data_IF_270059880193
#
_entry.id   IF_270059880193
#
_cell.length_a   1.000
_cell.length_b   1.000
_cell.length_c   1.000
_cell.angle_alpha   90.00
_cell.angle_beta   90.00
_cell.angle_gamma   90.00
#
_symmetry.space_group_name_H-M   'P 1'
#
loop_
_entity.id
_entity.type
_entity.pdbx_description
1 polymer ?
#
# COMPACT_ATOMS: atom_id res chain seq x y z
N UNK A 1 2.57 2.99 -7.90
CA UNK A 1 1.23 2.47 -7.51
C UNK A 1 1.81 2.14 -5.84
N UNK A 2 2.90 1.47 -5.52
CA UNK A 2 2.75 1.47 -3.99
C UNK A 2 2.34 2.57 -3.08
N UNK A 3 3.33 3.81 -3.30
CA UNK A 3 2.65 5.11 -2.55
C UNK A 3 1.80 5.40 -2.72
N UNK A 4 0.61 5.13 -3.66
CA UNK A 4 -0.33 5.37 -3.74
C UNK A 4 -1.73 4.32 -3.07
N UNK A 5 -0.85 3.39 -3.18
CA UNK A 5 -2.18 2.33 -1.63
C UNK A 5 -1.59 2.55 -0.80
N UNK A 6 -0.14 2.75 -0.48
CA UNK A 6 -0.16 3.45 0.97
C UNK A 6 -1.41 4.79 1.27
N UNK A 7 -1.25 5.74 0.61
CA UNK A 7 -2.19 7.09 0.76
C UNK A 7 -3.48 6.69 1.24
N UNK A 8 -3.75 6.02 -0.16
CA UNK A 8 -5.20 5.39 0.08
C UNK A 8 -5.88 4.54 1.48
N UNK A 9 -5.00 3.67 1.95
CA UNK A 9 -5.34 3.06 3.05
C UNK A 9 -4.91 3.52 4.09
N UNK A 10 -3.95 4.40 4.79
CA UNK A 10 -4.08 5.50 5.49
C UNK A 10 -5.70 6.37 5.32
N UNK A 11 -5.29 7.07 4.12
CA UNK A 11 -6.79 7.78 4.23
C UNK A 11 -7.90 7.61 4.65
N UNK A 12 -8.21 5.92 4.42
CA UNK A 12 -9.25 5.39 4.69
C UNK A 12 -9.45 4.52 5.77
N UNK A 13 -8.24 4.97 6.93
CA UNK A 13 -7.79 4.26 8.31
C UNK A 13 -8.15 2.94 8.10
N UNK A 14 -7.97 2.02 7.26
CA UNK A 14 -7.93 0.91 6.98
C UNK A 14 -6.70 -0.60 6.99
N UNK A 15 -5.23 0.72 7.40
CA UNK A 15 -4.22 0.18 8.13
C UNK A 15 -3.06 1.40 8.48
N UNK A 16 -1.94 0.92 9.38
CA UNK A 16 -1.46 1.58 10.25
C UNK A 16 -0.02 1.52 9.71
N UNK A 17 0.87 2.48 10.35
CA UNK A 17 2.00 1.86 10.09
C UNK A 17 2.74 0.64 10.77
N UNK A 18 3.18 0.11 9.97
CA UNK A 18 4.04 -1.76 10.64
C UNK A 18 2.74 -2.90 9.91
N UNK A 19 1.46 -2.22 9.18
CA UNK A 19 0.92 -3.67 9.32
C UNK A 19 1.19 -3.51 7.67
N UNK A 20 1.19 -5.23 7.13
CA UNK A 20 1.36 -6.01 6.08
C UNK A 20 -0.22 -5.62 5.05
N UNK A 21 0.53 -5.21 3.81
CA UNK A 21 -0.58 -5.02 2.87
C UNK A 21 -0.15 -6.03 1.60
N UNK A 22 -1.15 -6.59 0.96
CA UNK A 22 -1.23 -6.76 -0.66
C UNK A 22 -1.82 -5.95 -1.68
N UNK A 23 -0.82 -5.77 -2.40
CA UNK A 23 -1.29 -4.85 -3.69
C UNK A 23 -0.92 -5.38 -4.91
N UNK A 24 -2.49 -5.83 -5.87
CA UNK A 24 -2.79 -5.92 -7.01
C UNK A 24 -3.04 -5.29 -7.98
N UNK A 25 -2.61 -5.34 -9.14
CA UNK A 25 -3.03 -4.76 -10.44
C UNK A 25 -2.35 -5.09 -11.42
N UNK A 26 -2.83 -4.69 -12.54
CA UNK A 26 -2.44 -5.10 -14.21
C UNK A 26 -1.74 -3.80 -14.74
N UNK A 27 -0.73 -4.51 -15.50
CA UNK A 27 0.39 -3.92 -15.84
C UNK A 27 0.60 -4.32 -17.51
N UNK A 28 0.36 -3.24 -18.31
CA UNK A 28 1.04 -1.75 -18.32
C UNK A 28 0.48 -1.13 -17.50
N UNK A 29 0.27 -0.03 -16.45
CA UNK A 29 -0.79 0.64 -16.09
C UNK A 29 -1.39 1.60 -17.03
N UNK A 30 -2.57 2.19 -16.98
CA UNK A 30 -3.40 3.01 -17.53
C UNK A 30 -4.16 2.14 -19.17
N UNK A 31 -3.94 1.03 -18.88
CA UNK A 31 -4.79 0.03 -20.27
C UNK A 31 -5.77 -0.69 -19.24
N UNK A 32 -7.10 -1.06 -19.75
CA UNK A 32 -7.24 -2.01 -19.03
C UNK A 32 -7.48 -3.55 -18.96
N UNK A 33 -6.96 -4.45 -18.72
CA UNK A 33 -6.41 -5.20 -18.98
C UNK A 33 -6.59 -6.28 -17.88
N UNK A 34 -5.61 -7.97 -18.05
CA UNK A 34 -5.91 -8.67 -16.61
C UNK A 34 -4.92 -8.35 -15.28
N UNK A 35 -5.36 -8.65 -14.06
CA UNK A 35 -4.80 -8.63 -13.22
C UNK A 35 -3.42 -9.36 -13.22
N UNK A 36 -2.24 -9.02 -13.11
CA UNK A 36 -1.13 -9.81 -13.46
C UNK A 36 0.48 -9.16 -12.44
N UNK A 37 0.07 -8.21 -11.47
CA UNK A 37 1.08 -8.05 -10.50
C UNK A 37 0.27 -8.55 -9.11
N UNK A 38 1.44 -8.81 -8.24
CA UNK A 38 1.04 -8.67 -7.18
C UNK A 38 2.35 -8.60 -6.02
N UNK A 39 2.60 -7.54 -5.11
CA UNK A 39 3.15 -6.68 -4.32
C UNK A 39 2.81 -6.95 -2.96
N UNK A 40 3.80 -7.65 -1.98
CA UNK A 40 3.71 -7.79 -0.41
C UNK A 40 4.46 -6.50 -0.02
N UNK A 41 3.93 -5.37 0.48
CA UNK A 41 4.25 -4.43 1.13
C UNK A 41 4.38 -4.39 2.65
N UNK A 42 5.23 -4.33 3.56
CA UNK A 42 4.90 -3.54 5.08
C UNK A 42 4.85 -1.72 5.16
N UNK A 43 3.52 -1.40 5.52
CA UNK A 43 3.35 0.07 5.68
C UNK A 43 4.38 0.40 6.44
N UNK A 44 5.68 1.68 5.91
CA UNK A 44 6.68 2.23 7.03
C UNK A 44 6.08 2.74 8.09
N UNK A 45 7.21 2.93 9.52
CA UNK A 45 6.94 3.18 10.30
C UNK A 45 7.81 4.18 10.17
N UNK A 46 6.86 5.58 10.75
CA UNK A 46 7.44 6.82 10.90
C UNK A 46 8.34 6.21 12.95
N UNK A 47 9.10 6.18 12.75
CA UNK A 47 10.40 5.92 14.17
C UNK A 47 10.50 7.57 14.75
N UNK A 48 9.53 7.67 15.43
CA UNK A 48 9.31 9.00 15.98
C UNK A 48 7.67 9.40 17.22
N UNK A 49 6.72 8.32 16.86
CA UNK A 49 5.15 8.28 17.41
C UNK A 49 5.49 7.31 19.04
N UNK A 50 6.64 6.39 19.04
CA UNK A 50 7.10 5.59 20.36
C UNK A 50 7.37 6.16 21.54
N UNK A 51 7.13 7.39 21.92
CA UNK A 51 7.11 8.26 23.36
C UNK A 51 5.62 8.03 23.64
N UNK A 52 4.42 7.27 24.37
CA UNK A 52 3.89 7.18 25.21
C UNK A 52 4.30 6.15 26.47
#
# INVERSE_FOLDING_TARGET
MVNLAFNKVIEKAMAKPGDLIVITAGTPYGTAGRTNLLKVEEIPKIYGDDED
#
